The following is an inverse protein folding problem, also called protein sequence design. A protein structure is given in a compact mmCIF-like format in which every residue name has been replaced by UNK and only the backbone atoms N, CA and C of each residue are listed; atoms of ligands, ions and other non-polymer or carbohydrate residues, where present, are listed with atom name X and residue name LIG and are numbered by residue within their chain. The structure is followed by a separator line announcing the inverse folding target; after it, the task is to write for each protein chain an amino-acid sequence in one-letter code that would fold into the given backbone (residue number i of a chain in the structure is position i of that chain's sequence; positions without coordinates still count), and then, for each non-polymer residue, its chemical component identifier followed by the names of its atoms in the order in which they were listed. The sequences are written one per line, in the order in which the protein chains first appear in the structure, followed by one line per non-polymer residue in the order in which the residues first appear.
data_IF_766441471465
#
_entry.id   IF_766441471465
#
_cell.length_a   1.000
_cell.length_b   1.000
_cell.length_c   1.000
_cell.angle_alpha   90.00
_cell.angle_beta   90.00
_cell.angle_gamma   90.00
#
_symmetry.space_group_name_H-M   'P 1'
#
loop_
_entity.id
_entity.type
_entity.pdbx_description
1 polymer ?
#
# COMPACT_ATOMS: atom_id res chain seq x y z
N UNK A 1 -6.21 18.05 4.76
CA UNK A 1 -7.12 18.03 5.81
C UNK A 1 -7.58 19.50 6.43
N UNK A 2 -6.70 19.42 7.77
CA UNK A 2 -6.75 20.58 8.96
C UNK A 2 -7.16 22.07 8.05
N UNK A 3 -5.66 22.15 7.08
CA UNK A 3 -5.99 23.10 6.24
C UNK A 3 -7.14 24.14 5.44
N UNK A 4 -7.92 22.74 5.36
CA UNK A 4 -9.61 22.68 4.22
C UNK A 4 -10.26 23.03 5.46
N UNK A 5 -10.43 22.71 6.87
CA UNK A 5 -11.40 22.88 8.01
C UNK A 5 -11.07 24.38 8.39
N UNK A 6 -9.99 25.09 8.62
CA UNK A 6 -9.86 26.32 8.87
C UNK A 6 -9.97 27.00 7.81
N UNK A 7 -10.09 26.85 6.52
CA UNK A 7 -10.53 27.66 5.77
C UNK A 7 -11.75 27.41 5.95
N UNK A 8 -12.78 26.78 5.72
CA UNK A 8 -14.07 26.32 5.51
C UNK A 8 -14.43 25.21 6.79
N UNK A 9 -15.00 25.98 7.22
CA UNK A 9 -15.36 24.97 9.07
C UNK A 9 -16.72 24.59 8.52
N UNK A 10 -17.30 24.99 7.67
CA UNK A 10 -18.64 24.01 7.37
C UNK A 10 -18.70 22.83 6.16
N UNK A 11 -17.14 22.43 6.14
CA UNK A 11 -17.13 21.28 5.09
C UNK A 11 -16.82 20.00 5.51
N UNK A 12 -18.15 19.35 5.47
CA UNK A 12 -18.53 18.33 5.83
C UNK A 12 -17.66 16.95 5.24
N UNK A 13 -17.24 16.54 4.26
CA UNK A 13 -16.54 15.90 3.98
C UNK A 13 -14.99 16.06 4.35
N UNK A 14 -14.44 17.26 4.54
CA UNK A 14 -13.05 17.71 5.32
C UNK A 14 -13.43 17.45 6.50
N UNK A 15 -14.69 17.49 7.62
CA UNK A 15 -14.86 16.65 8.86
C UNK A 15 -14.77 14.87 9.13
N UNK A 16 -15.34 14.52 7.76
CA UNK A 16 -15.59 13.10 7.88
C UNK A 16 -14.33 12.72 7.61
N UNK A 17 -13.29 13.15 6.65
CA UNK A 17 -12.14 12.54 6.11
C UNK A 17 -10.92 12.51 7.67
N UNK A 18 -11.07 14.11 8.42
CA UNK A 18 -10.18 14.34 9.15
C UNK A 18 -10.65 12.99 10.88
N UNK A 19 -12.16 12.70 10.41
CA UNK A 19 -12.77 11.48 11.83
C UNK A 19 -11.70 10.38 11.30
N UNK A 20 -11.71 9.87 10.16
CA UNK A 20 -11.67 8.58 9.67
C UNK A 20 -9.59 8.58 10.38
N UNK A 21 -9.02 9.73 10.02
CA UNK A 21 -7.77 9.48 10.35
C UNK A 21 -7.25 9.49 11.78
N UNK A 22 -8.14 10.38 12.20
CA UNK A 22 -8.07 10.21 13.73
C UNK A 22 -8.63 8.87 14.51
N UNK A 23 -9.73 8.14 13.35
CA UNK A 23 -10.06 7.08 14.42
C UNK A 23 -8.43 5.57 13.87
N UNK A 24 -8.05 5.76 12.57
CA UNK A 24 -7.23 5.35 12.45
C UNK A 24 -5.93 5.35 13.48
N UNK A 25 -5.45 6.80 13.82
CA UNK A 25 -4.76 7.41 15.04
C UNK A 25 -4.92 7.04 16.38
N UNK A 26 -6.12 6.67 16.58
CA UNK A 26 -6.70 5.91 17.59
C UNK A 26 -6.50 7.12 18.84
N UNK A 27 -7.05 8.24 18.02
CA UNK A 27 -7.36 9.57 18.54
C UNK A 27 -8.67 9.90 18.95
N UNK A 28 -9.30 9.18 19.43
CA UNK A 28 -10.80 8.84 19.85
C UNK A 28 -11.46 10.25 20.18
N UNK A 29 -11.24 11.06 21.11
CA UNK A 29 -12.04 12.34 21.11
C UNK A 29 -11.93 13.44 19.74
N UNK A 30 -11.06 13.44 18.92
CA UNK A 30 -10.88 14.32 17.54
C UNK A 30 -11.43 13.35 16.86
N UNK A 31 -11.54 12.28 16.88
CA UNK A 31 -12.32 11.40 15.79
C UNK A 31 -14.03 11.35 16.29
N UNK A 32 -14.47 12.01 17.07
CA UNK A 32 -15.78 11.95 17.52
C UNK A 32 -16.43 13.52 17.56
N UNK A 33 -15.12 14.12 17.74
CA UNK A 33 -15.43 15.73 17.21
C UNK A 33 -15.73 15.83 16.26
N UNK A 34 -14.98 15.53 15.37
CA UNK A 34 -15.15 15.80 13.84
C UNK A 34 -16.78 14.99 12.93
N UNK A 35 -16.40 13.75 13.72
CA UNK A 35 -17.94 12.86 13.01
C UNK A 35 -19.05 13.62 13.60
N UNK A 36 -18.90 14.16 14.83
CA UNK A 36 -20.20 15.18 15.17
C UNK A 36 -20.29 15.94 14.62
N UNK A 37 -19.38 16.78 14.43
CA UNK A 37 -19.58 18.52 13.30
C UNK A 37 -20.06 17.90 11.82
N UNK A 38 -19.45 16.84 11.27
CA UNK A 38 -19.82 16.23 9.98
C UNK A 38 -21.45 15.89 9.51
N UNK A 39 -21.93 14.97 10.76
CA UNK A 39 -23.37 14.76 10.84
C UNK A 39 -24.43 16.00 11.34
N UNK A 40 -23.97 16.48 11.96
CA UNK A 40 -24.31 18.06 12.20
C UNK A 40 -24.60 18.91 10.98
N UNK A 41 -23.72 18.46 9.98
CA UNK A 41 -23.88 19.73 8.82
C UNK A 41 -24.27 18.57 7.47
N UNK A 42 -23.99 17.38 7.85
CA UNK A 42 -24.97 16.31 6.87
C UNK A 42 -25.52 15.37 7.79
N UNK A 43 -26.84 15.18 8.36
CA UNK A 43 -27.15 14.20 8.97
C UNK A 43 -27.20 12.59 7.92
N UNK A 44 -27.47 13.30 6.97
CA UNK A 44 -27.77 11.55 5.95
C UNK A 44 -26.95 11.07 5.35
N UNK A 45 -26.11 12.07 5.41
CA UNK A 45 -24.51 11.46 4.54
C UNK A 45 -24.47 9.63 5.36
N UNK A 46 -24.16 9.05 4.06
CA UNK A 46 -23.94 7.51 3.95
C UNK A 46 -22.31 7.71 4.62
N UNK A 47 -20.86 8.21 4.33
CA UNK A 47 -20.32 8.46 4.67
C UNK A 47 -19.61 8.40 6.03
N UNK A 48 -20.62 9.39 6.43
CA UNK A 48 -20.70 9.62 7.86
C UNK A 48 -21.38 8.56 8.96
N UNK A 49 -22.28 7.90 7.95
CA UNK A 49 -22.36 6.66 8.89
C UNK A 49 -21.51 5.22 8.70
N UNK A 50 -21.07 5.32 7.68
CA UNK A 50 -19.97 4.64 7.72
C UNK A 50 -18.72 4.47 8.43
N UNK A 51 -18.19 5.63 8.40
CA UNK A 51 -17.29 6.39 9.53
C UNK A 51 -17.49 5.98 10.77
N UNK A 52 -18.77 6.25 11.47
CA UNK A 52 -19.51 6.15 12.47
C UNK A 52 -19.80 4.27 13.16
N UNK A 53 -19.99 3.71 11.93
CA UNK A 53 -19.51 2.26 12.13
C UNK A 53 -18.13 1.70 12.28
N UNK A 54 -17.20 1.89 10.88
CA UNK A 54 -15.81 2.31 11.59
C UNK A 54 -15.47 2.13 12.92
N UNK A 55 -15.61 3.63 13.50
CA UNK A 55 -15.22 4.35 14.83
C UNK A 55 -15.88 3.23 16.26
N UNK A 56 -16.82 2.09 16.27
CA UNK A 56 -17.38 1.63 16.64
C UNK A 56 -17.17 0.31 16.64
N UNK A 57 -16.26 -0.32 15.42
CA UNK A 57 -15.46 -1.09 14.91
C UNK A 57 -14.18 -1.42 15.70
N UNK A 58 -13.01 -0.13 15.22
CA UNK A 58 -11.92 0.17 16.30
C UNK A 58 -12.04 0.29 17.63
N UNK A 59 -13.15 0.97 18.54
CA UNK A 59 -13.44 0.86 19.51
C UNK A 59 -13.98 -0.27 20.09
N UNK A 60 -13.93 -1.91 19.21
CA UNK A 60 -14.32 -2.98 19.67
C UNK A 60 -15.88 -2.96 20.39
N UNK A 61 -16.49 -2.17 19.73
CA UNK A 61 -18.01 -2.03 19.84
C UNK A 61 -18.71 -3.07 18.51
N UNK A 62 -18.63 -4.09 18.37
CA UNK A 62 -18.62 -4.74 16.97
C UNK A 62 -20.30 -5.15 16.76
N UNK A 63 -21.29 -5.03 17.80
CA UNK A 63 -22.78 -5.24 17.78
C UNK A 63 -23.04 -3.88 16.94
N UNK A 64 -23.18 -2.60 17.45
CA UNK A 64 -23.10 -1.36 17.10
C UNK A 64 -22.64 -0.72 15.67
N UNK A 65 -21.14 -1.65 15.62
CA UNK A 65 -20.31 -1.47 14.00
C UNK A 65 -21.33 -2.23 12.79
N UNK A 66 -21.60 -3.77 13.37
CA UNK A 66 -22.78 -4.19 12.28
C UNK A 66 -23.79 -3.57 11.78
N UNK A 67 -25.08 -3.23 13.00
CA UNK A 67 -26.19 -2.55 12.49
C UNK A 67 -25.83 -1.07 11.64
N UNK A 68 -24.62 -0.67 12.00
CA UNK A 68 -24.41 0.79 10.88
C UNK A 68 -24.31 0.51 9.91
N UNK A 69 -23.00 -0.51 9.72
CA UNK A 69 -22.59 -0.90 8.37
C UNK A 69 -23.60 -1.77 7.55
N UNK A 70 -24.85 -2.78 8.21
CA UNK A 70 -25.78 -3.03 7.29
C UNK A 70 -26.76 -1.81 7.04
N UNK A 71 -27.02 -0.96 7.46
CA UNK A 71 -27.35 0.07 7.33
C UNK A 71 -27.18 1.00 5.83
N UNK A 72 -25.89 0.88 6.02
CA UNK A 72 -24.84 1.25 4.61
C UNK A 72 -25.37 0.49 4.02
N UNK A 73 -25.09 -0.66 4.03
CA UNK A 73 -25.34 -1.97 2.81
C UNK A 73 -26.73 -1.88 2.31
N UNK A 74 -27.21 -1.87 2.80
CA UNK A 74 -28.95 -1.40 2.95
C UNK A 74 -29.20 -0.33 1.62
N UNK A 75 -28.77 0.56 1.51
CA UNK A 75 -28.48 1.77 1.03
C UNK A 75 -27.50 1.73 -0.20
N UNK A 76 -26.32 1.03 -0.24
CA UNK A 76 -25.65 0.84 -1.43
C UNK A 76 -24.67 -0.48 -0.87
N UNK A 77 -25.51 -1.42 -1.43
CA UNK A 77 -24.38 -2.76 -1.55
C UNK A 77 -23.53 -2.93 -2.57
N UNK A 78 -22.69 -2.13 -3.15
CA UNK A 78 -21.38 -2.23 -3.41
C UNK A 78 -20.58 -1.02 -2.94
N UNK A 79 -20.73 -0.66 -1.38
CA UNK A 79 -19.71 -0.10 -0.47
C UNK A 79 -18.84 -1.37 0.00
N UNK A 80 -17.66 -1.53 -1.11
CA UNK A 80 -16.57 -2.30 -0.57
C UNK A 80 -16.07 -1.77 0.77
N UNK A 81 -15.71 -1.04 1.59
CA UNK A 81 -15.60 -0.19 2.33
C UNK A 81 -16.47 -1.10 3.71
N UNK A 82 -17.42 -0.99 3.51
CA UNK A 82 -18.45 -1.51 4.23
C UNK A 82 -18.50 -3.10 4.49
N UNK A 83 -18.49 -3.44 3.11
CA UNK A 83 -18.21 -5.28 3.13
C UNK A 83 -16.83 -5.20 4.22
N UNK A 84 -15.76 -5.03 3.85
CA UNK A 84 -14.49 -4.92 4.27
C UNK A 84 -14.86 -4.75 5.88
N UNK A 85 -14.80 -3.82 6.54
CA UNK A 85 -15.03 -3.65 7.74
C UNK A 85 -16.30 -4.53 8.55
N UNK A 86 -17.62 -5.09 7.89
CA UNK A 86 -18.38 -6.06 8.20
C UNK A 86 -17.68 -7.10 8.55
N UNK A 87 -16.92 -7.96 7.80
CA UNK A 87 -16.32 -9.09 7.81
C UNK A 87 -15.17 -8.95 8.65
N UNK A 88 -14.67 -8.03 9.23
CA UNK A 88 -13.59 -7.91 10.07
C UNK A 88 -14.31 -7.82 11.38
N UNK A 89 -15.60 -7.61 11.66
CA UNK A 89 -15.92 -6.96 12.51
C UNK A 89 -16.79 -9.00 13.01
N UNK A 90 -16.96 -9.61 11.71
CA UNK A 90 -17.60 -11.09 11.97
C UNK A 90 -16.72 -12.06 12.95
N UNK A 91 -15.12 -11.66 11.98
CA UNK A 91 -13.81 -12.09 12.42
C UNK A 91 -13.67 -11.90 14.10
N UNK A 92 -13.80 -10.59 14.58
CA UNK A 92 -13.35 -10.44 15.91
C UNK A 92 -14.54 -10.69 16.82
N UNK A 93 -15.92 -11.34 16.51
CA UNK A 93 -17.11 -11.62 17.07
C UNK A 93 -17.03 -13.20 17.03
N UNK A 94 -16.16 -14.13 16.46
CA UNK A 94 -15.92 -15.79 16.34
C UNK A 94 -16.80 -15.74 15.10
N UNK A 95 -17.35 -14.84 14.46
CA UNK A 95 -18.57 -15.45 13.12
C UNK A 95 -18.40 -16.26 12.27
N UNK A 96 -16.62 -16.57 12.33
CA UNK A 96 -15.45 -16.96 10.86
C UNK A 96 -16.75 -17.86 9.81
N UNK A 97 -17.58 -18.48 10.28
CA UNK A 97 -18.33 -19.48 9.31
C UNK A 97 -18.90 -18.65 8.18
N UNK A 98 -19.62 -17.77 8.94
CA UNK A 98 -20.20 -16.42 8.10
C UNK A 98 -19.39 -15.99 7.05
N UNK A 99 -17.85 -15.36 7.81
CA UNK A 99 -17.00 -14.56 6.80
C UNK A 99 -16.55 -15.80 5.62
N UNK A 100 -16.46 -17.02 5.90
CA UNK A 100 -16.09 -17.63 4.62
C UNK A 100 -17.72 -17.71 3.96
N UNK A 101 -18.46 -17.79 3.79
CA UNK A 101 -19.60 -17.90 2.91
C UNK A 101 -19.99 -16.74 2.62
N UNK A 102 -20.06 -15.58 3.47
CA UNK A 102 -19.95 -14.36 2.87
C UNK A 102 -19.76 -13.63 1.50
N UNK A 103 -18.62 -13.68 1.00
CA UNK A 103 -18.59 -13.05 -0.05
C UNK A 103 -19.68 -14.86 -1.67
N UNK A 104 -20.00 -15.38 -1.21
CA UNK A 104 -20.75 -15.74 -1.88
C UNK A 104 -21.89 -15.20 -2.55
N UNK A 105 -22.57 -14.20 -1.37
CA UNK A 105 -24.11 -12.59 -1.61
C UNK A 105 -23.11 -12.10 -1.68
N UNK A 106 -22.10 -11.14 -2.11
CA UNK A 106 -21.59 -10.14 -2.60
C UNK A 106 -21.69 -9.86 -3.80
N UNK A 107 -22.13 -8.79 -4.30
CA UNK A 107 -22.56 -8.67 -5.65
C UNK A 107 -21.28 -8.76 -6.69
N UNK A 108 -21.57 -9.22 -7.66
CA UNK A 108 -20.12 -9.34 -8.74
C UNK A 108 -19.90 -8.23 -8.88
N UNK A 109 -18.12 -7.85 -8.80
CA UNK A 109 -17.30 -6.74 -9.06
C UNK A 109 -17.17 -5.74 -7.98
N UNK A 110 -17.80 -6.23 -7.13
CA UNK A 110 -17.98 -5.39 -5.58
C UNK A 110 -16.38 -5.67 -5.35
N UNK A 111 -15.98 -7.14 -5.04
CA UNK A 111 -14.69 -7.60 -4.40
C UNK A 111 -13.30 -6.69 -5.35
N UNK A 112 -12.61 -6.26 -4.68
CA UNK A 112 -11.04 -6.73 -5.02
C UNK A 112 -10.63 -7.63 -5.48
N UNK A 113 -9.50 -7.88 -6.12
CA UNK A 113 -8.82 -8.64 -5.86
C UNK A 113 -7.86 -8.91 -4.36
N UNK A 114 -7.82 -10.00 -3.71
CA UNK A 114 -7.11 -10.29 -2.53
C UNK A 114 -8.20 -9.84 -1.61
N UNK A 115 -9.00 -9.02 -1.34
CA UNK A 115 -10.26 -9.13 -0.30
C UNK A 115 -10.60 -9.88 0.28
N UNK A 116 -11.32 -10.73 -0.75
CA UNK A 116 -11.57 -12.42 -0.41
C UNK A 116 -10.97 -13.14 0.41
N UNK A 117 -9.43 -13.14 -0.73
CA UNK A 117 -8.85 -13.90 -0.12
C UNK A 117 -8.44 -14.02 1.23
N UNK A 118 -8.17 -12.59 1.16
CA UNK A 118 -7.40 -12.30 2.62
C UNK A 118 -8.49 -12.16 3.92
N UNK A 119 -9.95 -11.81 3.96
CA UNK A 119 -10.84 -12.41 4.93
C UNK A 119 -10.88 -14.01 4.92
N UNK A 120 -10.89 -15.11 3.65
CA UNK A 120 -10.37 -16.49 3.87
C UNK A 120 -9.54 -16.51 5.06
N UNK A 121 -8.60 -16.13 4.57
CA UNK A 121 -7.09 -16.49 4.78
C UNK A 121 -7.17 -16.01 6.85
N UNK A 122 -7.55 -14.88 7.15
CA UNK A 122 -7.69 -14.80 8.51
C UNK A 122 -9.05 -15.57 8.86
N UNK A 123 -9.96 -15.95 8.75
CA UNK A 123 -10.98 -16.74 8.79
C UNK A 123 -10.57 -17.44 9.63
N UNK A 124 -9.91 -18.78 8.29
CA UNK A 124 -9.20 -19.81 8.66
C UNK A 124 -7.99 -20.05 9.83
N UNK A 125 -7.45 -18.91 9.85
CA UNK A 125 -6.61 -18.46 10.87
C UNK A 125 -7.06 -18.81 11.90
N UNK A 126 -8.02 -18.25 12.45
CA UNK A 126 -8.60 -18.03 13.79
C UNK A 126 -9.27 -19.10 13.73
N UNK A 127 -9.95 -19.98 13.26
CA UNK A 127 -10.18 -21.42 13.25
C UNK A 127 -9.10 -22.11 13.62
N UNK A 128 -8.23 -22.17 13.44
CA UNK A 128 -6.84 -22.51 13.31
C UNK A 128 -7.06 -24.01 12.45
N UNK A 129 -7.74 -23.72 11.53
CA UNK A 129 -7.47 -24.64 10.04
C UNK A 129 -5.85 -24.09 9.21
N UNK A 130 -5.21 -25.14 9.77
CA UNK A 130 -3.83 -24.62 9.70
C UNK A 130 -3.84 -25.16 7.41
N UNK A 131 -4.28 -26.04 7.43
CA UNK A 131 -4.42 -26.90 5.75
C UNK A 131 -4.68 -25.37 4.98
N UNK A 132 -6.42 -24.59 5.17
CA UNK A 132 -7.05 -23.90 4.56
C UNK A 132 -6.11 -22.28 4.75
N UNK A 133 -5.40 -21.87 6.23
CA UNK A 133 -4.83 -20.89 6.30
C UNK A 133 -3.41 -20.91 5.47
N UNK A 134 -2.79 -22.19 5.21
CA UNK A 134 -1.77 -22.05 4.37
C UNK A 134 -2.20 -21.96 2.80
N UNK A 135 -3.20 -22.47 2.42
CA UNK A 135 -3.38 -22.12 0.72
C UNK A 135 -4.46 -21.21 0.68
N UNK A 136 -4.64 -20.34 1.65
CA UNK A 136 -5.03 -18.57 0.78
C UNK A 136 -4.07 -17.77 1.32
N UNK A 137 -3.04 -17.70 2.27
CA UNK A 137 -1.81 -17.53 2.71
C UNK A 137 -1.23 -17.85 1.43
N UNK A 138 -0.86 -18.63 0.28
CA UNK A 138 -0.31 -18.70 -0.56
C UNK A 138 -1.02 -17.96 -1.79
N UNK A 139 -2.28 -17.99 -1.97
CA UNK A 139 -2.98 -17.35 -2.92
C UNK A 139 -2.88 -15.93 -2.66
N UNK A 140 -2.71 -15.14 -1.33
CA UNK A 140 -2.36 -13.94 -1.14
C UNK A 140 -0.65 -13.43 -1.96
N UNK A 141 -0.40 -14.52 -1.04
CA UNK A 141 1.51 -14.47 -2.01
C UNK A 141 1.88 -14.33 -3.40
N UNK A 142 0.77 -14.45 -4.16
CA UNK A 142 0.77 -14.79 -5.40
C UNK A 142 -0.22 -13.65 -6.11
N UNK A 143 -1.19 -13.21 -5.42
CA UNK A 143 -1.83 -11.77 -5.57
C UNK A 143 -1.00 -10.80 -5.33
N UNK A 144 -0.28 -10.82 -4.30
CA UNK A 144 0.46 -9.67 -3.55
C UNK A 144 2.05 -9.58 -4.36
N UNK A 145 2.15 -9.98 -5.39
CA UNK A 145 3.25 -10.31 -6.84
C UNK A 145 2.75 -9.51 -7.88
N UNK A 146 1.52 -9.43 -7.81
CA UNK A 146 1.08 -8.77 -8.96
C UNK A 146 0.96 -7.18 -8.76
N UNK A 147 0.45 -6.06 -10.17
CA UNK A 147 0.79 -5.19 -10.23
C UNK A 147 -0.55 -4.25 -8.90
N UNK A 148 -1.62 -5.08 -8.67
CA UNK A 148 -2.52 -4.11 -7.56
C UNK A 148 -2.53 -5.14 -6.36
N UNK A 149 -1.19 -5.57 -5.89
CA UNK A 149 -1.03 -6.39 -4.74
C UNK A 149 -0.89 -6.24 -3.43
N UNK A 150 -1.14 -4.25 -3.50
CA UNK A 150 -1.18 -3.88 -1.98
C UNK A 150 -2.26 -3.83 -1.28
N UNK A 151 -3.93 -4.74 -1.58
CA UNK A 151 -4.89 -5.59 -0.92
C UNK A 151 -4.27 -6.53 -0.44
N UNK A 152 -3.09 -7.48 -1.06
CA UNK A 152 -2.58 -8.69 -0.16
C UNK A 152 -1.93 -8.72 0.54
N UNK A 153 -0.86 -7.21 -0.11
CA UNK A 153 -0.02 -6.91 1.14
C UNK A 153 -0.84 -6.59 3.24
N UNK A 154 -1.77 -5.82 2.75
CA UNK A 154 -2.21 -5.30 4.02
C UNK A 154 -2.95 -6.58 4.82
N UNK A 155 -3.52 -7.59 4.10
CA UNK A 155 -3.99 -8.60 4.55
C UNK A 155 -2.66 -9.74 5.22
N UNK A 156 -1.77 -9.83 4.69
CA UNK A 156 -0.87 -10.65 4.67
C UNK A 156 -0.01 -10.22 6.55
N UNK A 157 0.13 -8.85 6.35
CA UNK A 157 0.64 -8.12 7.72
C UNK A 157 -0.73 -8.76 8.26
N UNK A 158 -1.49 -8.13 8.41
CA UNK A 158 -3.02 -8.81 9.11
C UNK A 158 -2.73 -10.39 9.64
N UNK A 159 -2.93 -11.10 8.79
CA UNK A 159 -2.14 -12.52 9.21
C UNK A 159 -1.30 -13.01 9.85
N UNK A 160 0.00 -12.17 9.37
CA UNK A 160 0.98 -12.48 10.48
C UNK A 160 1.16 -12.07 11.79
N UNK A 161 0.79 -11.01 12.50
CA UNK A 161 0.16 -10.56 13.58
C UNK A 161 -1.24 -11.75 14.17
N UNK A 162 -2.20 -11.96 13.39
CA UNK A 162 -3.16 -12.73 13.94
C UNK A 162 -2.41 -14.10 14.35
N UNK A 163 -1.49 -14.38 13.65
CA UNK A 163 -0.61 -15.44 14.05
C UNK A 163 0.30 -15.50 15.18
N UNK A 164 0.57 -14.41 15.44
CA UNK A 164 1.31 -13.55 16.72
C UNK A 164 2.77 -14.03 16.31
N UNK A 165 3.22 -13.90 14.80
CA UNK A 165 4.70 -13.79 13.81
C UNK A 165 4.66 -12.09 13.86
N UNK A 166 5.52 -11.39 15.17
CA UNK A 166 5.61 -9.77 15.19
C UNK A 166 6.80 -9.50 14.07
N UNK A 167 7.32 -10.61 13.46
CA UNK A 167 9.35 -10.55 13.35
C UNK A 167 8.27 -10.18 11.35
N UNK A 168 7.51 -11.53 11.06
CA UNK A 168 7.35 -11.34 9.31
C UNK A 168 5.96 -10.12 9.49
N UNK A 169 5.23 -9.59 10.52
CA UNK A 169 4.22 -8.58 10.35
C UNK A 169 4.77 -6.85 10.27
N UNK A 170 6.40 -7.30 11.20
CA UNK A 170 7.07 -5.62 11.04
C UNK A 170 8.32 -5.36 9.84
N UNK A 171 8.34 -6.75 9.35
CA UNK A 171 8.86 -6.69 8.34
C UNK A 171 8.17 -5.54 6.58
N UNK A 172 7.27 -6.52 6.74
CA UNK A 172 5.74 -6.29 5.98
C UNK A 172 5.32 -4.14 5.90
N UNK A 173 5.51 -3.84 7.52
CA UNK A 173 5.13 -2.56 8.05
C UNK A 173 6.56 -1.72 7.15
N UNK A 174 7.66 -2.09 7.60
CA UNK A 174 9.01 -1.67 6.97
C UNK A 174 8.71 -1.47 5.52
N UNK A 175 8.44 -2.68 4.72
CA UNK A 175 8.56 -2.42 3.31
C UNK A 175 7.10 -1.15 2.39
N UNK A 176 5.94 -1.14 3.54
CA UNK A 176 4.91 -0.27 3.25
C UNK A 176 5.15 1.39 3.36
N UNK A 177 6.32 1.76 4.88
CA UNK A 177 6.28 3.07 5.29
C UNK A 177 7.87 2.90 3.91
N UNK A 178 8.34 2.22 3.37
CA UNK A 178 9.31 2.71 2.32
C UNK A 178 9.03 3.06 1.32
N UNK A 179 8.03 2.44 0.42
CA UNK A 179 7.38 1.77 -0.61
C UNK A 179 5.68 3.21 -0.56
N UNK A 180 5.52 3.77 0.46
CA UNK A 180 4.83 4.69 1.01
C UNK A 180 3.37 3.85 0.19
N UNK A 181 3.39 2.90 0.68
CA UNK A 181 1.77 1.96 0.57
C UNK A 181 0.93 2.26 1.59
N UNK A 182 -0.16 3.21 1.19
CA UNK A 182 -1.02 3.66 2.92
C UNK A 182 -2.16 2.84 2.67
N UNK A 183 -2.39 1.33 2.12
CA UNK A 183 -3.05 0.73 2.77
C UNK A 183 -3.14 -0.53 3.93
N UNK A 184 -1.70 -0.75 3.62
CA UNK A 184 -1.28 -1.55 5.37
C UNK A 184 -1.25 -0.72 6.34
N UNK A 185 -0.96 0.56 6.41
CA UNK A 185 -0.43 1.81 7.30
C UNK A 185 -1.88 2.14 7.45
N UNK A 186 -2.86 2.11 6.79
CA UNK A 186 -4.63 1.87 7.28
C UNK A 186 -4.68 0.81 8.42
N UNK A 187 -4.60 -0.20 8.16
CA UNK A 187 -4.44 -1.18 9.10
C UNK A 187 -3.76 -1.75 10.06
N UNK A 188 -2.73 -0.47 10.72
CA UNK A 188 -1.68 -1.46 11.25
C UNK A 188 -2.21 -1.00 12.56
N UNK A 189 -3.21 -0.19 13.00
CA UNK A 189 -4.01 -0.22 14.49
C UNK A 189 -4.98 -0.46 14.39
N UNK A 190 -5.45 -1.79 13.71
CA UNK A 190 -6.77 -2.34 13.17
C UNK A 190 -6.67 -3.59 14.86
N UNK A 191 -7.65 -3.80 15.19
CA UNK A 191 -8.19 -4.88 16.57
C UNK A 191 -7.52 -6.16 16.24
N UNK A 192 -7.56 -6.40 15.15
CA UNK A 192 -6.91 -7.98 14.26
C UNK A 192 -5.35 -7.73 15.14
N UNK A 193 -4.79 -7.03 14.55
CA UNK A 193 -3.39 -6.90 14.90
C UNK A 193 -3.24 -6.98 16.77
N UNK A 194 -3.90 -6.97 17.43
CA UNK A 194 -3.73 -7.09 18.64
C UNK A 194 -2.83 -8.12 19.26
N UNK A 195 -2.14 -9.37 18.64
CA UNK A 195 -1.28 -9.80 18.97
C UNK A 195 0.14 -9.72 19.59
N UNK A 196 0.50 -9.10 18.75
CA UNK A 196 1.56 -8.43 18.18
C UNK A 196 1.85 -7.07 18.95
N UNK A 197 0.71 -6.06 19.52
CA UNK A 197 0.53 -4.67 20.03
C UNK A 197 1.78 -4.53 21.56
N UNK A 198 1.90 -6.23 21.86
CA UNK A 198 2.82 -6.08 23.40
C UNK A 198 4.46 -5.84 22.45
N UNK A 199 4.52 -6.50 21.41
CA UNK A 199 6.79 -6.10 20.98
C UNK A 199 6.57 -4.35 21.14
N UNK A 200 8.03 -4.67 21.48
CA UNK A 200 8.49 -3.23 21.93
C UNK A 200 8.25 -1.98 20.53
N UNK A 201 8.70 -2.71 19.16
CA UNK A 201 8.30 -2.17 17.99
C UNK A 201 7.41 -1.53 17.48
N UNK A 202 6.17 -2.37 17.74
CA UNK A 202 4.90 -1.63 17.81
C UNK A 202 4.96 -0.54 18.05
N UNK A 203 5.02 0.40 19.12
CA UNK A 203 5.06 1.56 19.48
C UNK A 203 5.67 2.59 18.74
N UNK A 204 7.02 1.71 18.21
CA UNK A 204 7.75 2.93 17.65
C UNK A 204 7.42 2.97 16.44
N UNK A 205 6.82 2.29 15.46
CA UNK A 205 6.04 2.24 14.60
C UNK A 205 4.73 2.44 14.38
N UNK A 206 3.80 3.07 15.10
CA UNK A 206 2.87 3.71 15.54
C UNK A 206 3.16 4.86 15.32
N UNK A 207 4.29 5.49 16.06
CA UNK A 207 4.62 6.99 16.12
C UNK A 207 5.09 7.27 14.60
N UNK A 208 6.08 6.70 14.30
CA UNK A 208 6.49 7.09 12.97
C UNK A 208 5.66 7.09 11.72
N UNK A 209 4.48 6.29 11.79
CA UNK A 209 3.25 5.99 10.75
C UNK A 209 2.33 7.36 11.19
N UNK A 210 2.12 8.10 12.28
CA UNK A 210 0.81 8.70 13.11
C UNK A 210 1.31 9.72 13.37
N UNK A 211 2.46 10.20 13.86
CA UNK A 211 3.04 11.16 14.27
C UNK A 211 4.05 12.05 13.55
N UNK A 212 3.87 13.29 13.13
CA UNK A 212 4.45 14.07 12.11
C UNK A 212 4.88 14.92 12.80
N UNK A 213 6.35 14.16 14.08
CA UNK A 213 7.01 14.90 14.21
C UNK A 213 8.69 13.89 13.48
N UNK A 214 9.87 14.77 12.82
CA UNK A 214 10.59 14.13 12.29
C UNK A 214 10.99 12.65 13.03
N UNK A 215 11.20 11.69 11.77
CA UNK A 215 11.40 10.21 12.53
C UNK A 215 12.37 10.03 12.94
N UNK A 216 12.71 9.89 14.26
CA UNK A 216 13.48 10.09 15.04
C UNK A 216 13.75 8.02 15.11
N UNK A 217 15.29 7.77 14.94
CA UNK A 217 15.21 6.09 14.99
C UNK A 217 14.28 5.27 15.65
N UNK A 218 13.65 4.77 14.94
CA UNK A 218 12.67 3.27 16.17
C UNK A 218 13.63 2.08 16.29
N UNK A 219 14.03 2.46 17.85
CA UNK A 219 14.76 1.40 18.38
C UNK A 219 14.08 0.25 18.04
N UNK A 220 14.81 -0.99 17.48
CA UNK A 220 15.14 -2.21 17.34
C UNK A 220 15.01 -2.11 15.71
N UNK A 221 14.80 -1.28 14.77
CA UNK A 221 15.36 -1.54 13.62
C UNK A 221 16.51 -1.56 13.70
N UNK A 222 17.25 -2.46 13.41
CA UNK A 222 18.24 -2.13 12.86
C UNK A 222 18.89 -1.56 11.81
N UNK A 223 19.61 -0.59 12.20
CA UNK A 223 20.05 0.67 11.42
C UNK A 223 20.78 0.11 9.89
N UNK A 224 20.85 -1.71 9.49
CA UNK A 224 20.67 -1.58 8.32
C UNK A 224 19.62 -3.00 8.32
N UNK A 225 19.15 -3.06 7.11
CA UNK A 225 18.25 -4.34 7.19
C UNK A 225 19.17 -5.79 6.47
N UNK A 226 20.31 -5.18 5.93
CA UNK A 226 21.47 -6.13 5.68
C UNK A 226 22.53 -6.05 6.04
N UNK A 227 23.37 -6.35 6.67
CA UNK A 227 25.29 -6.82 6.84
C UNK A 227 25.72 -5.66 5.66
N UNK A 228 27.30 -4.83 6.13
CA UNK A 228 27.89 -4.83 4.37
C UNK A 228 28.60 -5.58 3.82
N UNK A 229 28.14 -6.63 4.10
CA UNK A 229 29.06 -7.82 2.92
C UNK A 229 27.96 -8.36 2.10
N UNK A 230 26.81 -8.33 2.74
CA UNK A 230 25.49 -9.06 2.07
C UNK A 230 24.35 -7.27 1.56
N UNK A 231 24.30 -6.42 1.73
CA UNK A 231 24.47 -5.27 0.86
C UNK A 231 25.10 -5.31 -0.52
N UNK A 232 26.72 -4.85 -0.21
CA UNK A 232 27.54 -4.64 -1.38
C UNK A 232 26.94 -5.94 -2.63
N UNK A 233 27.11 -7.30 -2.24
CA UNK A 233 27.00 -8.69 -3.35
C UNK A 233 25.43 -7.95 -3.30
N UNK A 234 24.05 -7.67 -3.02
CA UNK A 234 22.68 -7.63 -3.59
C UNK A 234 22.89 -6.48 -4.28
N UNK A 235 23.92 -5.33 -4.06
CA UNK A 235 23.67 -4.42 -5.00
C UNK A 235 24.74 -4.55 -6.13
N UNK A 236 25.80 -5.47 -6.13
CA UNK A 236 26.59 -5.61 -7.22
C UNK A 236 25.89 -7.02 -8.15
N UNK A 237 25.08 -7.96 -7.60
CA UNK A 237 24.09 -8.61 -8.35
C UNK A 237 22.82 -7.88 -9.25
N UNK A 238 22.60 -6.76 -8.68
CA UNK A 238 21.55 -5.78 -8.72
C UNK A 238 21.98 -5.18 -10.12
N UNK A 239 23.53 -4.50 -10.35
CA UNK A 239 23.45 -3.76 -11.58
C UNK A 239 24.04 -4.36 -12.45
N UNK A 240 24.92 -5.86 -11.96
CA UNK A 240 24.91 -6.44 -13.40
C UNK A 240 23.58 -7.19 -13.81
N UNK A 241 23.02 -7.33 -13.36
CA UNK A 241 21.27 -7.37 -13.98
C UNK A 241 20.74 -6.66 -14.57
N UNK A 242 20.73 -5.69 -14.41
CA UNK A 242 20.07 -4.18 -14.97
C UNK A 242 21.27 -3.87 -16.30
N UNK A 243 22.74 -4.21 -16.32
CA UNK A 243 23.40 -3.81 -17.75
C UNK A 243 23.67 -5.07 -18.54
N UNK A 244 22.97 -6.23 -18.00
CA UNK A 244 23.06 -7.32 -19.08
C UNK A 244 21.74 -7.52 -19.42
N UNK A 245 20.89 -7.54 -18.87
CA UNK A 245 19.14 -8.24 -18.96
C UNK A 245 18.26 -7.01 -19.59
N UNK A 246 18.55 -5.61 -19.10
CA UNK A 246 17.75 -4.79 -19.16
C UNK A 246 16.49 -4.98 -19.12
N UNK A 247 16.25 -4.92 -17.94
CA UNK A 247 14.64 -5.13 -17.33
C UNK A 247 13.95 -4.09 -17.58
N UNK A 248 14.26 -3.15 -17.58
CA UNK A 248 14.16 -1.72 -17.47
C UNK A 248 13.39 -1.35 -18.73
N UNK A 249 13.56 -2.16 -19.76
CA UNK A 249 12.81 -1.91 -20.69
C UNK A 249 11.71 -2.42 -21.19
N UNK A 250 11.44 -3.54 -19.63
CA UNK A 250 9.32 -3.77 -19.81
C UNK A 250 8.97 -2.53 -19.14
N UNK A 251 7.87 -2.08 -20.05
CA UNK A 251 6.87 -1.36 -19.15
C UNK A 251 6.47 -1.53 -17.96
N UNK A 252 6.20 -2.64 -17.84
CA UNK A 252 5.33 -3.19 -16.58
C UNK A 252 6.38 -3.73 -15.65
N UNK A 253 7.65 -3.68 -15.54
CA UNK A 253 8.59 -3.84 -14.63
C UNK A 253 7.91 -3.13 -13.30
N UNK A 254 7.54 -4.50 -12.24
CA UNK A 254 7.77 -4.15 -11.16
C UNK A 254 9.03 -4.10 -9.83
N UNK A 255 8.93 -3.68 -8.67
CA UNK A 255 9.93 -3.85 -7.88
C UNK A 255 10.53 -5.15 -7.59
N UNK A 256 8.96 -5.89 -7.36
CA UNK A 256 8.60 -7.26 -6.97
C UNK A 256 9.35 -8.15 -8.04
N UNK A 257 9.10 -8.21 -9.70
CA UNK A 257 9.74 -8.72 -10.88
C UNK A 257 11.19 -8.72 -10.43
N UNK A 258 11.54 -7.65 -9.95
CA UNK A 258 12.99 -7.31 -10.88
C UNK A 258 13.79 -8.30 -9.48
N UNK A 259 13.25 -8.39 -8.25
CA UNK A 259 13.62 -8.98 -7.13
C UNK A 259 13.87 -10.02 -6.94
N UNK A 260 12.49 -10.73 -7.58
CA UNK A 260 12.13 -12.32 -8.38
C UNK A 260 13.67 -12.37 -9.00
N UNK A 261 13.77 -11.61 -10.15
CA UNK A 261 15.13 -12.11 -11.47
C UNK A 261 16.09 -11.58 -10.61
N UNK A 262 16.68 -11.45 -9.78
CA UNK A 262 18.07 -11.42 -8.85
C UNK A 262 17.69 -12.00 -7.61
N UNK A 263 16.99 -13.05 -7.69
CA UNK A 263 16.58 -13.74 -6.66
C UNK A 263 16.82 -13.00 -5.04
N UNK A 264 16.47 -12.23 -4.87
CA UNK A 264 16.28 -12.00 -3.09
C UNK A 264 14.73 -11.08 -2.92
N UNK A 265 14.43 -11.30 -1.60
CA UNK A 265 13.25 -10.42 -1.16
C UNK A 265 13.52 -9.12 -1.39
N UNK A 266 11.88 -8.78 -1.92
CA UNK A 266 11.46 -7.57 -2.83
C UNK A 266 11.75 -6.27 -1.43
N UNK A 267 11.90 -6.52 -0.39
CA UNK A 267 12.16 -5.85 0.64
C UNK A 267 13.82 -5.58 0.66
N UNK A 268 14.28 -6.40 0.42
CA UNK A 268 15.38 -6.10 0.93
C UNK A 268 16.34 -4.96 -0.76
N UNK A 269 15.69 -5.63 -2.12
CA UNK A 269 16.17 -4.58 -2.54
C UNK A 269 15.35 -3.11 -2.78
N UNK A 270 14.16 -3.29 -1.83
CA UNK A 270 13.99 -1.77 -1.48
C UNK A 270 14.49 -1.27 -1.07
N UNK A 271 15.32 -1.46 0.32
CA UNK A 271 16.33 -1.13 1.54
C UNK A 271 17.72 -0.54 0.82
N UNK A 272 18.41 -1.61 -0.19
CA UNK A 272 19.44 -1.28 -1.20
C UNK A 272 19.10 0.04 -2.07
N UNK A 273 18.22 0.53 -2.86
CA UNK A 273 17.62 1.30 -3.68
C UNK A 273 17.55 2.78 -2.52
N UNK A 274 17.22 2.42 -1.34
CA UNK A 274 17.03 3.57 -0.96
C UNK A 274 18.02 4.36 -0.11
N UNK A 275 18.51 3.65 0.54
CA UNK A 275 19.60 3.38 1.40
C UNK A 275 21.31 3.70 0.70
N UNK A 276 21.68 2.52 0.18
CA UNK A 276 22.76 2.35 -0.67
C UNK A 276 22.39 3.33 -1.65
N UNK A 277 21.80 3.15 -2.55
CA UNK A 277 21.75 3.48 -3.71
C UNK A 277 21.26 5.04 -4.05
N UNK A 278 19.64 5.60 -2.86
CA UNK A 278 19.68 6.96 -2.53
C UNK A 278 18.82 7.26 -3.56
N UNK A 279 17.57 6.11 -4.38
CA UNK A 279 16.91 6.17 -5.24
C UNK A 279 15.30 5.45 -4.90
N UNK A 280 14.49 5.68 -5.18
CA UNK A 280 13.61 4.86 -5.17
C UNK A 280 13.26 4.10 -6.20
N UNK A 281 12.50 3.16 -6.27
CA UNK A 281 12.44 2.01 -8.03
C UNK A 281 12.16 2.62 -8.59
N UNK A 282 10.98 3.99 -8.74
CA UNK A 282 10.69 4.19 -10.02
C UNK A 282 11.65 5.51 -10.32
N UNK A 283 12.42 6.23 -9.76
CA UNK A 283 13.81 7.03 -9.93
C UNK A 283 14.84 5.93 -10.37
N UNK A 284 15.01 5.41 -10.13
CA UNK A 284 16.21 4.29 -10.43
C UNK A 284 15.73 3.97 -11.75
N UNK A 285 14.77 2.75 -12.08
CA UNK A 285 14.36 1.76 -13.22
C UNK A 285 14.25 3.66 -14.44
N UNK A 286 13.48 4.74 -14.10
CA UNK A 286 13.11 5.86 -14.91
C UNK A 286 14.56 6.83 -15.26
N UNK A 287 15.72 6.46 -14.45
CA UNK A 287 17.13 7.09 -14.77
C UNK A 287 17.46 5.98 -16.06
N UNK A 288 17.40 4.67 -16.27
CA UNK A 288 17.96 3.85 -16.97
C UNK A 288 17.31 3.93 -18.66
N UNK A 289 15.86 3.87 -18.01
CA UNK A 289 14.89 4.32 -19.18
C UNK A 289 15.14 5.67 -20.18
N UNK A 290 15.57 6.39 -19.69
CA UNK A 290 16.47 8.06 -20.28
C UNK A 290 17.37 7.76 -20.94
N UNK A 291 18.56 7.32 -19.95
CA UNK A 291 19.44 6.41 -20.72
C UNK A 291 19.24 5.89 -21.86
N UNK A 292 18.57 4.71 -22.10
CA UNK A 292 18.20 4.15 -23.38
C UNK A 292 17.91 4.95 -24.30
N UNK A 293 16.65 6.04 -23.80
CA UNK A 293 15.55 7.12 -24.59
C UNK A 293 16.80 7.49 -25.42
N UNK A 294 18.21 8.94 -24.51
CA UNK A 294 19.13 9.25 -25.59
C UNK A 294 19.97 8.10 -26.75
N UNK A 295 19.98 7.12 -25.86
CA UNK A 295 20.78 5.93 -26.65
C UNK A 295 20.44 6.10 -28.22
N UNK A 296 18.49 5.33 -28.05
CA UNK A 296 17.13 5.38 -29.14
C UNK A 296 17.85 6.49 -30.01
N UNK A 297 17.65 7.90 -29.35
CA UNK A 297 17.84 8.89 -29.92
C UNK A 297 19.23 9.26 -31.29
N UNK A 298 20.21 8.72 -30.67
CA UNK A 298 21.40 9.12 -31.35
C UNK A 298 21.69 8.25 -32.56
N UNK A 299 21.18 6.95 -32.26
CA UNK A 299 21.14 5.64 -33.44
C UNK A 299 20.14 6.02 -34.54
N UNK A 300 19.35 6.80 -34.28
CA UNK A 300 17.92 6.85 -34.68
C UNK A 300 18.12 8.20 -35.86
N UNK A 301 19.12 8.35 -36.12
CA UNK A 301 19.26 9.32 -37.53
C UNK A 301 19.21 9.06 -38.19
N UNK A 302 18.46 7.88 -38.88
CA UNK A 302 17.63 6.33 -40.01
C UNK A 302 16.77 5.99 -39.44
N UNK A 303 16.09 5.99 -38.45
CA UNK A 303 14.84 5.54 -37.77
C UNK A 303 13.49 6.57 -37.95
N UNK A 304 12.34 6.36 -38.31
CA UNK A 304 11.33 7.51 -38.40
C UNK A 304 10.24 7.03 -37.05
N UNK A 305 10.37 7.03 -36.40
CA UNK A 305 10.08 6.57 -34.64
C UNK A 305 10.13 8.44 -34.54
N UNK A 306 8.33 8.54 -33.54
CA UNK A 306 8.54 9.79 -33.11
C UNK A 306 9.01 9.93 -31.59
N UNK A 307 9.18 11.03 -31.26
CA UNK A 307 9.55 10.99 -29.96
C UNK A 307 8.92 10.20 -28.41
N UNK A 308 7.38 9.68 -28.98
CA UNK A 308 6.54 9.20 -27.61
C UNK A 308 6.91 7.97 -28.37
N UNK A 309 7.04 7.43 -29.54
CA UNK A 309 7.33 5.93 -30.25
C UNK A 309 8.69 5.69 -29.50
N UNK A 310 10.10 6.61 -29.28
CA UNK A 310 11.25 6.54 -28.88
C UNK A 310 10.91 6.17 -27.19
N UNK A 311 10.22 7.03 -26.65
CA UNK A 311 10.02 6.74 -25.20
C UNK A 311 9.15 5.28 -24.91
N UNK A 312 8.44 4.82 -25.70
CA UNK A 312 7.84 3.42 -25.21
C UNK A 312 8.93 2.16 -25.94
N UNK A 313 9.95 1.99 -26.82
CA UNK A 313 11.30 1.33 -26.72
C UNK A 313 11.96 1.28 -25.78
N UNK A 314 12.06 2.59 -25.10
CA UNK A 314 12.99 3.11 -23.71
C UNK A 314 11.99 2.13 -22.68
N UNK A 315 11.27 1.81 -22.62
CA UNK A 315 10.17 1.19 -21.53
C UNK A 315 9.37 2.03 -20.78
N UNK A 316 8.78 3.33 -21.48
CA UNK A 316 7.74 3.88 -20.26
C UNK A 316 6.58 3.30 -20.83
N UNK A 317 5.44 3.44 -20.11
CA UNK A 317 4.41 3.11 -20.41
C UNK A 317 3.34 4.62 -20.35
N UNK A 318 4.15 5.52 -19.96
CA UNK A 318 2.86 7.00 -19.89
C UNK A 318 3.96 7.93 -20.70
N UNK A 319 3.32 8.96 -21.64
CA UNK A 319 3.98 10.23 -22.03
C UNK A 319 4.05 10.73 -20.62
N UNK A 320 3.01 11.34 -20.65
CA UNK A 320 3.28 12.38 -18.88
C UNK A 320 4.51 11.62 -18.04
N UNK A 321 4.89 10.32 -17.79
CA UNK A 321 5.58 10.75 -16.75
C UNK A 321 6.88 10.56 -17.55
N UNK A 322 6.96 10.03 -18.90
CA UNK A 322 8.17 10.36 -19.79
C UNK A 322 8.46 11.54 -19.45
N UNK A 323 7.85 12.57 -19.99
CA UNK A 323 8.25 14.20 -20.20
C UNK A 323 8.80 14.78 -18.76
N UNK A 324 7.70 14.39 -17.57
CA UNK A 324 8.11 14.96 -16.02
C UNK A 324 9.74 14.23 -16.16
N UNK A 325 9.71 13.04 -15.78
CA UNK A 325 11.00 12.51 -15.95
C UNK A 325 12.48 13.37 -15.99
N UNK A 326 12.31 13.17 -17.58
CA UNK A 326 12.92 13.53 -18.93
C UNK A 326 13.33 15.02 -17.92
N UNK A 327 12.58 15.68 -18.22
CA UNK A 327 12.90 17.40 -18.17
C UNK A 327 13.20 17.56 -16.51
N UNK A 328 12.61 16.40 -15.66
CA UNK A 328 13.51 16.51 -13.73
C UNK A 328 15.11 16.26 -13.78
N UNK A 329 15.13 14.98 -15.10
CA UNK A 329 16.70 14.75 -14.84
C UNK A 329 17.48 15.53 -16.11
N UNK A 330 17.28 15.85 -17.06
CA UNK A 330 17.86 16.89 -18.14
C UNK A 330 17.98 18.15 -17.73
N UNK A 331 17.13 18.65 -17.28
CA UNK A 331 16.78 20.23 -17.56
C UNK A 331 15.94 20.67 -18.63
N UNK A 332 15.72 20.03 -19.29
CA UNK A 332 15.15 20.41 -20.78
C UNK A 332 13.56 19.14 -21.23
N UNK A 333 13.01 19.92 -22.25
CA UNK A 333 12.12 19.23 -22.54
C UNK A 333 12.81 17.97 -23.74
N UNK A 334 12.32 16.60 -24.17
CA UNK A 334 12.44 15.87 -25.41
C UNK A 334 13.10 16.16 -26.37
N UNK A 335 11.64 17.25 -27.03
CA UNK A 335 12.02 17.90 -27.85
C UNK A 335 13.12 19.35 -28.36
N UNK A 336 13.27 20.07 -26.68
CA UNK A 336 14.78 20.72 -26.90
C UNK A 336 15.88 19.99 -27.01
N UNK A 337 15.74 18.77 -26.32
CA UNK A 337 17.16 17.66 -26.11
C UNK A 337 17.53 17.69 -27.78
N UNK A 338 16.21 16.69 -28.41
CA UNK A 338 16.30 16.31 -29.35
C UNK A 338 16.86 17.27 -31.02
N UNK A 339 16.63 18.67 -31.11
CA UNK A 339 17.15 19.69 -31.50
C UNK A 339 18.61 20.15 -31.09
N UNK A 340 19.26 20.03 -29.97
CA UNK A 340 20.43 19.64 -29.55
C UNK A 340 21.63 18.85 -30.18
N UNK A 341 20.86 18.00 -30.72
CA UNK A 341 21.90 16.77 -30.96
C UNK A 341 21.81 16.91 -32.72
N UNK A 342 21.45 17.72 -33.34
CA UNK A 342 21.53 18.24 -34.20
C UNK A 342 22.16 19.13 -35.08
#
# INVERSE_FOLDING_TARGET
MIRAVELNPNNAEAHEFLSFMYIIAKQREKALEHLGIALRLNPLSEESKFFKGYYHYMTEEYSEALDLLNSCLSVNDKNLPAHTIKTLCLLKMGRYDEVISYYDHVPPGVVIEGEKTGALALAYALKKDEENTSLYENKLKEQAAGPHGHTADSFLFTLSAVQGDADRAFDWVVSAIDHSTSLLLLRYTDPLVAPITRDPRYEAFRKTIYETETPKEVPGVKSALLDPGTTADFTDRLMVHISTHKPYLDPDLSLRDLAKQIDIHPNHLSWILNQSIGKNFNEFINQFRIEAFKSIAVELENKKLSIEGMAYESGFNSKTVFNTFFKKETGMTPSQYLKQQV
#
